data_IF_701316542304
#
_entry.id   IF_701316542304
#
_cell.length_a   1.000
_cell.length_b   1.000
_cell.length_c   1.000
_cell.angle_alpha   90.00
_cell.angle_beta   90.00
_cell.angle_gamma   90.00
#
_symmetry.space_group_name_H-M   'P 1'
#
loop_
_entity.id
_entity.type
_entity.pdbx_description
1 polymer ?
#
# COMPACT_ATOMS: atom_id res chain seq x y z
N UNK A 1 11.36 -14.07 -3.71
CA UNK A 1 9.89 -14.92 -3.55
C UNK A 1 8.78 -13.72 -3.03
N UNK A 2 7.82 -14.22 -3.77
CA UNK A 2 6.24 -13.18 -3.77
C UNK A 2 5.30 -13.70 -3.18
N UNK A 3 4.20 -12.48 -2.45
CA UNK A 3 3.27 -13.29 -2.07
C UNK A 3 1.96 -13.72 -3.55
N UNK A 4 1.74 -15.13 -3.07
CA UNK A 4 0.90 -15.79 -3.67
C UNK A 4 -0.50 -15.44 -3.47
N UNK A 5 -1.21 -14.95 -4.29
CA UNK A 5 -2.67 -15.01 -3.85
C UNK A 5 -3.38 -15.90 -4.81
N UNK A 6 -4.23 -16.38 -4.70
CA UNK A 6 -4.82 -18.14 -5.22
C UNK A 6 -5.43 -17.21 -6.23
N UNK A 7 -6.74 -16.34 -5.94
CA UNK A 7 -7.69 -16.04 -6.10
C UNK A 7 -7.39 -14.83 -7.59
N UNK A 8 -7.97 -14.56 -8.42
CA UNK A 8 -7.75 -13.64 -9.41
C UNK A 8 -7.89 -12.04 -9.11
N UNK A 9 -6.98 -11.19 -9.12
CA UNK A 9 -7.12 -10.25 -8.44
C UNK A 9 -7.62 -9.16 -9.73
N UNK A 10 -8.98 -8.12 -9.54
CA UNK A 10 -8.95 -6.85 -9.94
C UNK A 10 -8.30 -5.80 -10.03
N UNK A 11 -7.28 -6.23 -11.16
CA UNK A 11 -5.60 -5.03 -11.33
C UNK A 11 -6.21 -3.87 -11.68
N UNK A 12 -7.64 -3.18 -12.20
CA UNK A 12 -8.21 -2.48 -12.93
C UNK A 12 -8.69 -1.31 -11.32
N UNK A 13 -9.36 -2.13 -11.00
CA UNK A 13 -9.80 -1.87 -9.33
C UNK A 13 -8.73 -1.42 -8.62
N UNK A 14 -7.57 -1.73 -8.56
CA UNK A 14 -6.32 -2.14 -7.57
C UNK A 14 -5.56 -0.50 -8.69
N UNK A 15 -5.35 -0.35 -9.21
CA UNK A 15 -4.66 0.85 -10.10
C UNK A 15 -5.75 2.24 -10.00
N UNK A 16 -7.35 2.30 -9.68
CA UNK A 16 -7.86 3.33 -9.38
C UNK A 16 -7.71 4.01 -8.40
N UNK A 17 -7.45 2.88 -6.80
CA UNK A 17 -7.25 3.38 -5.55
C UNK A 17 -5.91 3.59 -4.94
N UNK A 18 -4.76 3.29 -5.84
CA UNK A 18 -3.45 3.94 -5.66
C UNK A 18 -2.92 5.41 -5.87
N UNK A 19 -3.98 6.22 -6.58
CA UNK A 19 -3.55 7.75 -6.87
C UNK A 19 -3.56 8.54 -5.96
N UNK A 20 -4.69 8.04 -4.66
CA UNK A 20 -4.74 8.95 -3.47
C UNK A 20 -3.32 8.98 -3.12
N UNK A 21 -2.78 7.92 -3.21
CA UNK A 21 -1.56 7.91 -1.78
C UNK A 21 -0.73 8.56 -2.22
N UNK A 22 -0.43 9.37 -3.77
CA UNK A 22 0.63 10.36 -4.06
C UNK A 22 0.00 11.83 -3.77
N UNK A 23 1.68 12.68 -2.90
CA UNK A 23 1.20 13.35 -2.24
C UNK A 23 1.41 14.03 -1.10
N UNK A 24 1.20 14.82 -0.01
CA UNK A 24 1.59 14.48 1.12
C UNK A 24 0.55 13.98 2.22
N UNK A 25 0.38 13.25 2.98
CA UNK A 25 -0.84 11.91 3.63
C UNK A 25 -0.11 11.85 5.03
N UNK A 26 -0.73 11.63 5.91
CA UNK A 26 -0.83 11.37 7.46
C UNK A 26 -1.28 9.55 7.24
N UNK A 27 -0.43 9.05 7.25
CA UNK A 27 -0.33 7.46 6.83
C UNK A 27 -0.44 6.50 8.39
N UNK A 28 -1.44 7.49 9.03
CA UNK A 28 -1.66 5.94 10.48
C UNK A 28 -2.53 5.12 10.51
N UNK A 29 -3.47 5.06 8.73
CA UNK A 29 -4.48 3.76 8.80
C UNK A 29 -3.52 2.69 8.49
N UNK A 30 -2.06 3.19 8.07
CA UNK A 30 -1.36 2.17 7.20
C UNK A 30 0.05 1.72 8.49
N UNK A 31 -0.08 2.72 9.35
CA UNK A 31 1.62 2.45 10.29
C UNK A 31 1.21 1.16 11.11
N UNK A 32 1.94 0.27 11.51
CA UNK A 32 2.07 -0.71 12.54
C UNK A 32 2.23 -0.45 14.05
N UNK A 33 1.59 -1.03 15.34
CA UNK A 33 1.68 -0.18 16.21
C UNK A 33 3.36 -0.69 17.06
N UNK A 34 4.01 -0.04 17.58
CA UNK A 34 5.10 0.57 17.74
C UNK A 34 6.09 0.77 16.97
N UNK A 35 5.34 1.88 15.86
CA UNK A 35 6.74 2.67 15.11
C UNK A 35 6.83 3.88 15.74
N UNK A 36 8.48 4.25 16.11
CA UNK A 36 8.80 5.18 16.60
C UNK A 36 9.35 6.69 15.54
N UNK A 37 8.54 6.09 14.66
CA UNK A 37 8.25 8.08 14.06
C UNK A 37 7.54 9.17 14.52
N UNK A 38 8.41 10.21 14.56
CA UNK A 38 7.53 11.14 15.25
C UNK A 38 6.74 11.80 15.02
N UNK A 39 6.22 11.61 13.55
CA UNK A 39 5.29 12.17 12.72
C UNK A 39 4.94 10.85 11.76
N UNK A 40 3.43 10.91 11.36
CA UNK A 40 2.98 9.72 10.30
C UNK A 40 2.69 10.42 8.99
N UNK A 41 3.22 11.49 9.24
CA UNK A 41 2.96 12.09 7.87
C UNK A 41 4.13 11.90 6.79
N UNK A 42 4.19 11.80 5.75
CA UNK A 42 4.89 11.11 4.57
C UNK A 42 4.36 11.61 2.89
N UNK A 43 5.50 11.83 2.36
CA UNK A 43 5.19 12.22 0.67
C UNK A 43 5.63 11.47 -0.26
N UNK A 44 4.28 10.89 -0.56
CA UNK A 44 4.58 9.75 -1.64
C UNK A 44 4.84 10.65 -3.17
N UNK A 45 6.08 10.40 -4.02
CA UNK A 45 6.33 11.15 -5.08
C UNK A 45 5.96 10.26 -6.06
N UNK A 46 5.62 8.82 -6.15
CA UNK A 46 5.05 8.25 -7.37
C UNK A 46 4.41 6.77 -6.95
N UNK A 47 3.67 6.25 -7.07
CA UNK A 47 3.17 4.71 -7.29
C UNK A 47 2.99 4.61 -8.28
N UNK A 48 3.09 3.07 -8.63
CA UNK A 48 3.07 2.39 -9.96
C UNK A 48 2.39 0.64 -9.40
N UNK A 49 1.51 0.57 -10.64
CA UNK A 49 1.17 -1.16 -10.32
C UNK A 49 1.21 -1.79 -11.51
N UNK A 50 1.88 -2.96 -11.92
CA UNK A 50 2.85 -3.57 -13.39
C UNK A 50 2.13 -5.03 -13.08
N UNK A 51 1.74 -5.54 -14.43
CA UNK A 51 1.79 -5.95 -14.85
C UNK A 51 3.21 -7.10 -15.31
N UNK A 52 3.83 -8.05 -14.43
CA UNK A 52 5.19 -8.04 -14.89
C UNK A 52 4.94 -9.97 -14.93
N UNK A 53 4.66 -10.32 -16.39
CA UNK A 53 4.60 -11.97 -16.39
C UNK A 53 3.28 -12.44 -15.63
N UNK A 54 3.66 -13.40 -14.99
CA UNK A 54 2.61 -14.05 -14.18
C UNK A 54 3.03 -12.95 -12.37
N UNK A 55 3.54 -12.19 -12.37
CA UNK A 55 3.60 -11.53 -11.23
C UNK A 55 3.02 -9.70 -11.68
N UNK A 56 2.12 -9.29 -10.17
CA UNK A 56 1.66 -8.08 -10.15
C UNK A 56 2.74 -7.36 -9.43
N UNK A 57 3.44 -6.73 -9.70
CA UNK A 57 4.50 -5.93 -8.97
C UNK A 57 4.30 -4.30 -8.81
N UNK A 58 4.25 -4.08 -7.20
CA UNK A 58 4.05 -2.64 -6.85
C UNK A 58 4.82 -1.88 -6.72
N UNK A 59 5.06 -0.66 -7.09
CA UNK A 59 6.60 0.12 -6.51
C UNK A 59 5.76 1.53 -6.27
N UNK A 60 6.60 1.92 -5.03
CA UNK A 60 6.02 3.26 -4.17
C UNK A 60 6.90 3.96 -4.09
N UNK A 61 7.49 4.97 -4.22
CA UNK A 61 8.33 6.25 -3.88
C UNK A 61 7.88 7.28 -2.97
N UNK A 62 8.72 7.31 -2.28
CA UNK A 62 8.24 8.46 -1.04
C UNK A 62 9.60 9.27 -0.38
N UNK A 63 9.16 10.18 0.78
CA UNK A 63 9.97 10.32 1.37
C UNK A 63 10.79 9.90 2.55
N UNK A 64 10.14 8.81 3.14
CA UNK A 64 10.29 8.01 3.94
C UNK A 64 9.14 7.22 4.36
N UNK A 65 9.30 5.94 4.87
CA UNK A 65 8.44 4.95 4.76
C UNK A 65 8.13 4.46 6.76
N UNK A 66 6.70 4.31 6.74
CA UNK A 66 6.55 3.88 8.55
C UNK A 66 6.60 2.47 8.21
N UNK A 67 6.93 2.03 9.77
CA UNK A 67 6.91 0.77 9.91
C UNK A 67 5.77 -0.18 8.96
N UNK A 68 5.92 -1.34 8.33
CA UNK A 68 5.08 -2.27 7.57
C UNK A 68 4.15 -1.32 6.89
N UNK A 69 4.27 -0.32 6.46
CA UNK A 69 3.69 1.46 5.25
C UNK A 69 3.27 0.21 3.99
N UNK A 70 4.07 -0.05 3.45
CA UNK A 70 4.14 -0.81 2.37
C UNK A 70 3.50 -1.96 2.21
N UNK A 71 3.62 -2.42 3.34
CA UNK A 71 3.30 -4.17 3.31
C UNK A 71 1.38 -3.64 3.85
N UNK A 72 1.32 -3.01 4.37
CA UNK A 72 -0.45 -2.50 4.65
C UNK A 72 -0.75 -2.23 3.94
N UNK A 73 -0.69 -1.43 2.68
CA UNK A 73 -1.11 -0.44 1.63
C UNK A 73 -0.93 -1.91 0.79
N UNK A 74 -0.18 -2.45 0.32
CA UNK A 74 -0.22 -3.61 -0.45
C UNK A 74 -1.14 -4.97 -0.10
N UNK A 75 -1.83 -5.04 1.56
CA UNK A 75 -2.39 -5.78 2.00
C UNK A 75 -3.90 -5.62 1.67
N UNK A 76 -3.75 -4.20 1.82
CA UNK A 76 -5.01 -3.27 1.34
C UNK A 76 -5.84 -3.40 0.14
N UNK A 77 -4.54 -3.30 -0.49
CA UNK A 77 -5.02 -3.10 -2.25
C UNK A 77 -5.51 -4.40 -2.56
N UNK A 78 -5.06 -5.52 -1.99
CA UNK A 78 -5.35 -7.00 -2.45
C UNK A 78 -6.67 -7.50 -1.79
N UNK A 79 -7.11 -6.47 -0.58
CA UNK A 79 -8.85 -6.66 -0.53
C UNK A 79 -9.45 -5.73 -1.62
N UNK A 80 -9.08 -5.00 -2.44
CA UNK A 80 -9.63 -3.90 -3.33
C UNK A 80 -9.75 -4.93 -4.96
N UNK A 81 -8.39 -5.78 -4.90
CA UNK A 81 -8.55 -6.50 -6.27
C UNK A 81 -9.49 -7.60 -5.98
N UNK A 82 -9.91 -8.43 -4.65
CA UNK A 82 -10.29 -9.35 -4.42
C UNK A 82 -12.05 -8.54 -4.36
N UNK A 83 -12.36 -7.37 -4.40
CA UNK A 83 -14.01 -7.12 -4.19
C UNK A 83 -14.38 -7.02 -2.82
N UNK A 84 -13.40 -7.41 -1.92
CA UNK A 84 -13.91 -6.97 -0.78
C UNK A 84 -13.93 -5.49 -0.29
N UNK A 85 -13.09 -4.45 -1.02
CA UNK A 85 -13.08 -3.33 -0.78
C UNK A 85 -13.35 -2.64 -2.05
N UNK A 86 -13.99 -1.24 -2.04
CA UNK A 86 -14.17 -0.35 -3.39
C UNK A 86 -12.96 0.77 -3.57
N UNK A 87 -12.34 1.30 -4.36
CA UNK A 87 -11.44 2.28 -4.22
C UNK A 87 -11.54 3.35 -3.64
N UNK A 88 -13.01 3.75 -3.55
CA UNK A 88 -13.27 5.06 -2.83
C UNK A 88 -12.88 4.52 -1.44
N UNK A 89 -13.12 3.41 -1.10
CA UNK A 89 -13.14 3.53 0.34
C UNK A 89 -11.57 3.32 0.97
N UNK A 90 -10.72 2.49 0.08
CA UNK A 90 -9.49 2.69 0.24
C UNK A 90 -8.95 3.84 0.23
N UNK A 91 -9.46 4.95 -0.14
CA UNK A 91 -9.07 6.57 -0.39
C UNK A 91 -9.75 6.80 1.13
N UNK A 92 -10.79 6.77 1.31
CA UNK A 92 -11.32 7.08 2.71
C UNK A 92 -10.41 6.64 4.10
N UNK A 93 -10.12 5.18 3.60
CA UNK A 93 -9.18 4.76 4.65
C UNK A 93 -7.95 5.58 4.95
N UNK A 94 -7.41 5.76 3.68
CA UNK A 94 -6.29 6.91 4.20
C UNK A 94 -6.35 8.19 4.79
N UNK A 95 -7.76 8.77 4.70
CA UNK A 95 -8.02 9.64 5.05
C UNK A 95 -9.01 9.43 6.84
N UNK A 96 -9.27 8.37 7.30
CA UNK A 96 -9.73 7.72 8.55
C UNK A 96 -8.72 7.47 9.50
N UNK A 97 -7.06 7.86 9.05
CA UNK A 97 -6.07 7.35 9.80
C UNK A 97 -6.69 6.75 10.83
N UNK A 98 -6.68 5.51 10.97
CA UNK A 98 -7.23 4.17 11.75
C UNK A 98 -6.75 3.63 11.26
N UNK A 99 -5.57 2.88 11.92
CA UNK A 99 -5.49 1.10 11.14
C UNK A 99 -6.10 -0.15 12.01
N UNK A 100 -7.02 0.12 12.48
CA UNK A 100 -8.06 -1.25 12.65
C UNK A 100 -8.75 -0.98 11.30
N UNK A 101 -9.21 -0.36 10.54
CA UNK A 101 -9.93 -0.20 9.51
C UNK A 101 -9.38 -1.08 8.12
N UNK A 102 -8.00 -1.00 8.25
CA UNK A 102 -6.78 -1.59 7.26
C UNK A 102 -7.02 -2.79 6.96
N UNK A 103 -6.48 -3.07 5.81
CA UNK A 103 -6.72 -4.82 5.89
C UNK A 103 -5.34 -5.25 6.19
N UNK A 104 -5.17 -6.73 6.14
CA UNK A 104 -4.09 -7.61 7.07
C UNK A 104 -2.77 -7.50 5.67
N UNK A 105 -1.96 -7.58 7.20
CA UNK A 105 -0.74 -7.16 6.20
C UNK A 105 -0.02 -7.75 5.25
N UNK A 106 0.38 -7.39 4.56
CA UNK A 106 0.94 -8.58 3.30
C UNK A 106 2.26 -9.09 4.05
N UNK A 107 2.80 -9.91 3.39
CA UNK A 107 3.63 -11.54 3.49
C UNK A 107 4.81 -10.03 3.59
N UNK A 108 6.00 -10.34 4.56
CA UNK A 108 7.10 -9.65 4.17
C UNK A 108 8.22 -10.19 3.13
N UNK A 109 7.95 -11.42 2.67
CA UNK A 109 8.76 -11.97 1.57
C UNK A 109 8.59 -11.39 0.10
N UNK A 110 8.13 -10.66 -0.22
CA UNK A 110 7.45 -9.93 -0.99
C UNK A 110 8.31 -8.84 -1.16
N UNK A 111 8.22 -8.06 -0.33
CA UNK A 111 9.08 -6.37 0.06
C UNK A 111 10.34 -6.52 -0.10
N UNK A 112 10.84 -5.18 -1.49
CA UNK A 112 12.38 -5.39 -1.34
C UNK A 112 12.57 -3.55 -1.96
N UNK A 113 13.79 -3.08 -1.29
CA UNK A 113 14.10 -1.89 -1.48
C UNK A 113 14.90 -1.62 -2.77
N UNK A 114 13.81 -1.32 -3.67
CA UNK A 114 14.54 -0.80 -4.77
C UNK A 114 15.87 0.37 -5.07
N UNK A 115 15.69 1.44 -4.08
CA UNK A 115 16.88 2.26 -4.62
C UNK A 115 16.48 3.50 -3.49
N UNK A 116 17.69 4.39 -2.95
CA UNK A 116 17.61 5.36 -2.33
C UNK A 116 18.37 7.14 -2.98
N UNK A 117 17.40 7.93 -3.30
CA UNK A 117 18.20 8.91 -3.80
C UNK A 117 18.44 9.92 -2.75
N UNK A 118 19.78 10.61 -3.43
CA UNK A 118 20.17 11.14 -2.26
C UNK A 118 20.06 12.91 -3.00
#
# INVERSE_FOLDING_TARGET
RAWHVHEPLDVKAMREAIPCLIGEHDFSSFRAAGCDAAHPIRKVYANCLEPRGELLVYTIEATAFLRHMVRNIVGTLVEVGQGLRTPESFKQLLAARDRTRAGATAPAHGLFLVEVKY
#
